data_IF_353859802564
#
_entry.id   IF_353859802564
#
_cell.length_a   1.000
_cell.length_b   1.000
_cell.length_c   1.000
_cell.angle_alpha   90.00
_cell.angle_beta   90.00
_cell.angle_gamma   90.00
#
_symmetry.space_group_name_H-M   'P 1'
#
loop_
_entity.id
_entity.type
_entity.pdbx_description
1 polymer ?
#
# COMPACT_ATOMS: atom_id res chain seq x y z
N UNK A 1 -11.39 3.68 -30.52
CA UNK A 1 -10.42 4.55 -29.60
C UNK A 1 -10.05 3.40 -28.66
N UNK A 2 -8.37 3.35 -28.06
CA UNK A 2 -8.08 3.04 -27.11
C UNK A 2 -7.57 4.53 -25.96
N UNK A 3 -8.44 4.62 -24.66
CA UNK A 3 -8.28 5.68 -23.81
C UNK A 3 -7.16 5.54 -23.29
N UNK A 4 -6.15 5.67 -23.03
CA UNK A 4 -4.84 5.06 -22.17
C UNK A 4 -4.21 6.74 -21.61
N UNK A 5 -4.45 7.21 -20.60
CA UNK A 5 -3.73 8.43 -19.82
C UNK A 5 -3.36 8.00 -18.57
N UNK A 6 -1.74 8.49 -19.23
CA UNK A 6 -0.64 8.16 -17.27
C UNK A 6 -0.44 9.84 -17.01
N UNK A 7 -0.95 9.78 -15.44
CA UNK A 7 -0.41 11.10 -14.65
C UNK A 7 0.60 11.16 -14.05
N UNK A 8 1.67 11.35 -13.42
CA UNK A 8 2.88 11.52 -12.79
C UNK A 8 2.07 13.20 -11.59
N UNK A 9 1.97 12.27 -10.53
CA UNK A 9 1.07 12.82 -9.39
C UNK A 9 2.45 13.97 -8.59
N UNK A 10 3.46 13.05 -8.06
CA UNK A 10 4.85 13.51 -7.36
C UNK A 10 5.85 12.50 -7.76
N UNK A 11 6.83 12.79 -7.38
CA UNK A 11 8.22 12.21 -7.92
C UNK A 11 8.46 11.05 -7.60
N UNK A 12 8.33 9.86 -7.72
CA UNK A 12 8.27 8.43 -7.91
C UNK A 12 6.39 7.87 -8.10
N UNK A 13 5.92 9.07 -8.23
CA UNK A 13 3.96 8.66 -8.42
C UNK A 13 3.56 8.60 -9.27
N UNK A 14 3.03 7.19 -9.87
CA UNK A 14 2.36 7.65 -11.42
C UNK A 14 1.28 6.85 -11.15
N UNK A 15 0.24 7.45 -11.53
CA UNK A 15 -1.14 6.67 -11.89
C UNK A 15 -1.42 6.23 -12.99
N UNK A 16 -2.14 5.35 -13.58
CA UNK A 16 -2.39 5.03 -14.71
C UNK A 16 -3.79 4.88 -14.90
N UNK A 17 -5.01 5.64 -15.88
CA UNK A 17 -6.23 5.60 -15.98
C UNK A 17 -6.74 4.97 -17.33
N UNK A 18 -7.74 4.19 -16.88
CA UNK A 18 -8.27 3.60 -18.10
C UNK A 18 -9.65 3.48 -18.67
N UNK A 19 -10.00 2.92 -19.01
CA UNK A 19 -11.98 3.25 -19.53
C UNK A 19 -12.42 2.45 -18.04
N UNK A 20 -12.43 2.38 -17.13
CA UNK A 20 -13.03 1.62 -15.47
C UNK A 20 -12.34 2.57 -14.76
N UNK A 21 -12.08 4.04 -14.98
CA UNK A 21 -11.24 4.70 -13.50
C UNK A 21 -9.73 4.39 -13.59
N UNK A 22 -9.36 4.24 -12.69
CA UNK A 22 -7.66 4.12 -11.82
C UNK A 22 -7.49 2.92 -12.21
N UNK A 23 -6.33 2.77 -12.66
CA UNK A 23 -6.27 0.90 -13.45
C UNK A 23 -5.12 0.82 -12.86
N UNK A 24 -4.03 1.41 -12.34
CA UNK A 24 -2.58 1.26 -11.31
C UNK A 24 -2.06 2.40 -10.90
N UNK A 25 -1.19 2.22 -9.81
CA UNK A 25 -0.71 3.00 -8.83
C UNK A 25 0.25 2.36 -8.46
N UNK A 26 1.38 2.84 -9.23
CA UNK A 26 3.17 3.20 -9.17
C UNK A 26 3.73 3.87 -8.28
N UNK A 27 4.21 3.45 -7.03
CA UNK A 27 4.80 4.07 -5.94
C UNK A 27 6.29 3.51 -5.96
N UNK A 28 7.56 4.67 -6.47
CA UNK A 28 9.04 3.97 -6.18
C UNK A 28 9.54 5.09 -6.79
N UNK A 29 10.90 4.63 -6.82
CA UNK A 29 12.43 5.01 -6.73
C UNK A 29 12.94 4.56 -7.24
N UNK A 30 14.20 4.71 -7.72
CA UNK A 30 15.64 3.98 -8.04
C UNK A 30 15.87 2.96 -6.93
N UNK A 31 15.72 2.23 -7.43
CA UNK A 31 16.04 0.58 -6.83
C UNK A 31 14.73 0.04 -6.35
N UNK A 32 13.65 0.63 -5.95
CA UNK A 32 12.33 0.06 -5.17
C UNK A 32 11.38 0.80 -5.87
N UNK A 33 10.36 0.10 -6.26
CA UNK A 33 9.31 0.09 -7.22
C UNK A 33 8.07 -1.07 -6.79
N UNK A 34 7.11 -0.15 -6.19
CA UNK A 34 5.94 -1.01 -6.06
C UNK A 34 4.73 -0.70 -6.64
N UNK A 35 3.80 -1.55 -7.53
CA UNK A 35 3.14 -1.18 -8.67
C UNK A 35 1.26 -2.24 -8.27
N UNK A 36 0.42 -1.52 -7.73
CA UNK A 36 -0.54 -1.68 -7.42
C UNK A 36 -1.60 -1.40 -8.36
N UNK A 37 -1.99 -2.78 -9.09
CA UNK A 37 -3.37 -2.79 -10.11
C UNK A 37 -4.11 -3.83 -9.30
N UNK A 38 -5.03 -3.53 -11.11
CA UNK A 38 -6.59 -4.75 -10.36
C UNK A 38 -5.94 -5.95 -10.99
N UNK A 39 -4.52 -6.44 -11.22
CA UNK A 39 -4.12 -7.90 -11.31
C UNK A 39 -3.27 -8.08 -10.01
N UNK A 40 -3.28 -7.23 -8.97
CA UNK A 40 -2.68 -7.68 -7.70
C UNK A 40 -1.24 -6.23 -7.53
N UNK A 41 -0.51 -6.89 -6.64
CA UNK A 41 0.62 -5.63 -6.29
C UNK A 41 2.26 -6.17 -6.72
N UNK A 42 2.77 -5.73 -7.55
CA UNK A 42 4.02 -6.14 -7.73
C UNK A 42 5.13 -5.13 -6.97
N UNK A 43 6.19 -6.26 -6.16
CA UNK A 43 7.51 -5.19 -5.96
C UNK A 43 8.67 -5.54 -7.07
N UNK A 44 9.21 -4.41 -7.06
CA UNK A 44 10.90 -4.81 -7.74
C UNK A 44 11.64 -3.85 -7.16
N UNK A 45 12.84 -4.86 -6.48
CA UNK A 45 13.80 -3.93 -5.76
C UNK A 45 15.30 -4.30 -7.04
N UNK A 46 15.74 -3.19 -7.21
CA UNK A 46 17.23 -3.77 -7.67
C UNK A 46 18.44 -2.65 -7.18
N UNK A 47 19.84 -3.45 -6.99
CA UNK A 47 21.02 -2.84 -6.37
C UNK A 47 21.37 -1.80 -7.53
N UNK A 48 21.50 -0.59 -7.06
CA UNK A 48 22.22 -0.05 -7.98
C UNK A 48 23.90 0.01 -8.24
N UNK A 49 24.05 -0.25 -9.45
CA UNK A 49 25.33 -0.44 -10.21
C UNK A 49 25.57 -1.76 -10.34
N UNK A 50 25.04 -2.83 -9.75
CA UNK A 50 24.97 -4.29 -9.62
C UNK A 50 24.57 -5.14 -10.78
N UNK A 51 23.47 -4.36 -11.73
CA UNK A 51 22.76 -5.03 -12.88
C UNK A 51 21.63 -6.14 -11.86
N UNK A 52 21.50 -6.07 -10.84
CA UNK A 52 20.63 -7.09 -10.21
C UNK A 52 19.47 -6.13 -9.72
N UNK A 53 18.01 -6.81 -10.18
CA UNK A 53 16.84 -6.56 -10.09
C UNK A 53 15.82 -7.77 -10.11
N UNK A 54 15.25 -7.90 -8.55
CA UNK A 54 14.32 -8.91 -8.45
C UNK A 54 12.79 -8.49 -8.51
N UNK A 55 12.20 -8.83 -8.91
CA UNK A 55 10.53 -9.16 -8.91
C UNK A 55 9.58 -9.81 -8.72
N UNK A 56 8.90 -9.57 -7.57
CA UNK A 56 7.59 -10.48 -6.83
C UNK A 56 6.49 -10.09 -7.15
N UNK A 57 5.15 -10.69 -7.63
CA UNK A 57 3.94 -10.57 -7.42
C UNK A 57 3.30 -11.05 -5.99
N UNK A 58 2.67 -9.96 -5.39
CA UNK A 58 2.20 -10.50 -3.76
C UNK A 58 0.49 -10.37 -4.80
N UNK A 59 0.65 -11.10 -5.40
CA UNK A 59 -0.86 -11.67 -5.37
C UNK A 59 -1.24 -12.78 -4.39
N UNK A 60 -2.31 -12.28 -3.78
CA UNK A 60 -3.26 -12.69 -2.67
C UNK A 60 -3.17 -14.31 -2.65
N UNK A 61 -2.21 -15.15 -2.22
CA UNK A 61 -1.79 -16.13 -1.98
C UNK A 61 -3.21 -16.77 -1.17
N UNK A 62 -3.98 -17.39 -2.09
CA UNK A 62 -4.81 -18.33 -1.47
C UNK A 62 -4.12 -19.47 -1.08
N UNK A 63 -3.83 -20.05 0.14
CA UNK A 63 -2.86 -20.82 0.50
C UNK A 63 -3.23 -22.43 0.11
N UNK A 64 -2.57 -22.62 -0.69
CA UNK A 64 -2.43 -24.58 -0.78
C UNK A 64 -1.23 -24.67 -1.56
N UNK A 65 -0.18 -25.08 -0.59
CA UNK A 65 0.82 -26.32 -0.71
C UNK A 65 1.76 -25.96 -1.40
N UNK A 66 3.03 -25.87 -0.34
CA UNK A 66 4.36 -26.56 -0.50
C UNK A 66 4.82 -26.79 -1.82
N UNK A 67 5.96 -26.27 -2.45
CA UNK A 67 6.82 -27.17 -2.71
C UNK A 67 7.87 -25.54 -2.87
N UNK A 68 8.86 -25.50 -2.04
CA UNK A 68 10.05 -25.83 -1.75
C UNK A 68 10.67 -25.32 -3.18
N UNK A 69 11.87 -24.02 -3.02
CA UNK A 69 13.42 -24.17 -3.37
C UNK A 69 13.88 -22.71 -2.84
N UNK A 70 15.42 -22.55 -2.12
CA UNK A 70 15.54 -21.02 -2.32
C UNK A 70 15.33 -20.13 -0.83
N UNK A 71 16.44 -20.78 0.21
CA UNK A 71 17.12 -20.52 1.06
C UNK A 71 17.78 -19.02 1.35
N UNK A 72 17.27 -18.18 2.18
CA UNK A 72 18.08 -17.38 3.07
C UNK A 72 17.80 -16.44 4.00
N UNK A 73 17.47 -17.24 5.61
CA UNK A 73 17.00 -16.58 6.73
C UNK A 73 17.34 -15.51 7.41
N UNK A 74 17.13 -14.86 8.26
CA UNK A 74 15.96 -14.77 9.09
C UNK A 74 15.20 -13.61 9.80
N UNK A 75 14.02 -13.53 10.53
CA UNK A 75 13.60 -12.94 11.03
C UNK A 75 12.12 -14.21 11.60
N UNK A 76 12.56 -14.74 13.03
CA UNK A 76 11.97 -15.58 13.66
C UNK A 76 10.84 -14.81 13.97
N UNK A 77 10.01 -15.43 13.83
CA UNK A 77 9.35 -15.12 14.75
C UNK A 77 8.18 -17.01 14.88
N UNK A 78 8.40 -16.89 15.89
CA UNK A 78 8.14 -18.52 16.81
C UNK A 78 6.28 -18.26 17.15
N UNK A 79 5.54 -18.78 16.66
CA UNK A 79 4.18 -18.86 17.06
C UNK A 79 3.76 -20.11 17.00
N UNK A 80 3.60 -20.90 18.42
CA UNK A 80 3.03 -22.01 18.48
C UNK A 80 1.36 -22.11 18.58
N UNK A 81 0.63 -21.01 17.83
CA UNK A 81 -0.98 -21.04 18.00
C UNK A 81 -1.04 -20.41 16.69
N UNK A 82 -2.05 -20.97 16.27
CA UNK A 82 -2.00 -20.71 14.92
C UNK A 82 -3.00 -18.35 14.44
N UNK A 83 -2.66 -18.21 15.54
CA UNK A 83 -2.88 -16.52 15.55
C UNK A 83 -1.61 -15.70 15.41
N UNK A 84 -1.68 -15.31 13.99
CA UNK A 84 -0.27 -14.07 13.33
C UNK A 84 -0.36 -13.02 14.45
N UNK A 85 0.54 -12.84 14.83
CA UNK A 85 0.67 -11.77 16.03
C UNK A 85 1.31 -10.78 14.84
N UNK A 86 0.60 -9.50 14.61
CA UNK A 86 0.62 -8.52 14.03
C UNK A 86 1.59 -7.64 14.60
N UNK A 87 2.86 -7.34 14.23
CA UNK A 87 3.98 -6.64 14.66
C UNK A 87 3.07 -4.85 15.68
N UNK A 88 3.37 -4.99 16.98
CA UNK A 88 3.26 -3.56 17.69
C UNK A 88 3.23 -2.35 16.38
N UNK A 89 4.30 -2.44 15.35
CA UNK A 89 5.18 -1.41 14.31
C UNK A 89 3.70 -1.53 13.20
N UNK A 90 2.85 -2.27 12.81
CA UNK A 90 1.99 -2.41 11.89
C UNK A 90 0.72 -1.78 12.44
N UNK A 91 0.35 -2.23 13.54
CA UNK A 91 -0.55 -1.18 14.82
C UNK A 91 -0.43 0.29 14.55
N UNK A 92 0.78 0.71 14.91
CA UNK A 92 0.95 2.05 15.03
C UNK A 92 1.10 2.83 13.47
N UNK A 93 1.15 1.99 13.00
CA UNK A 93 0.79 2.27 11.01
C UNK A 93 -0.49 2.72 10.81
N UNK A 94 -1.31 1.71 11.12
CA UNK A 94 -2.73 1.29 10.66
C UNK A 94 -3.33 3.09 11.75
N UNK A 95 -2.91 3.02 13.19
CA UNK A 95 -3.74 4.10 13.73
C UNK A 95 -3.39 5.49 13.21
N UNK A 96 -1.85 5.10 12.98
CA UNK A 96 -1.25 6.91 12.57
C UNK A 96 -1.89 7.09 11.11
N UNK A 97 -1.72 6.23 10.29
CA UNK A 97 -2.13 6.44 9.14
C UNK A 97 -3.65 7.78 8.72
N UNK A 98 -4.63 7.57 9.46
CA UNK A 98 -5.81 8.85 9.24
C UNK A 98 -5.35 9.81 9.84
N UNK A 99 -4.39 10.04 10.89
CA UNK A 99 -4.36 11.57 11.33
C UNK A 99 -2.89 11.98 10.11
N UNK A 100 -2.00 11.20 9.90
CA UNK A 100 -1.15 11.78 8.73
C UNK A 100 -1.82 11.99 7.65
N UNK A 101 -2.94 11.37 7.18
CA UNK A 101 -3.62 11.92 5.95
C UNK A 101 -4.19 13.28 6.52
N UNK A 102 -5.03 13.23 7.50
CA UNK A 102 -5.90 14.82 7.75
C UNK A 102 -4.69 15.78 7.53
N UNK A 103 -3.82 15.46 8.80
CA UNK A 103 -2.29 16.73 8.31
C UNK A 103 -1.93 16.74 6.92
N UNK A 104 -2.48 15.76 5.98
CA UNK A 104 -1.79 15.87 4.71
C UNK A 104 -2.92 16.87 4.15
N UNK A 105 -4.44 16.46 3.99
CA UNK A 105 -5.26 17.48 3.67
C UNK A 105 -5.22 19.23 4.13
N UNK A 106 -4.34 19.12 5.48
CA UNK A 106 -3.89 20.75 6.13
C UNK A 106 -3.47 21.40 5.04
N UNK A 107 -2.69 20.85 4.43
CA UNK A 107 -1.59 21.17 2.96
C UNK A 107 -2.36 22.56 1.88
N UNK A 108 -2.00 23.98 2.04
CA UNK A 108 -2.70 24.89 1.65
C UNK A 108 -3.10 24.35 0.06
N UNK A 109 -4.09 24.06 -0.70
CA UNK A 109 -4.31 24.01 -2.20
C UNK A 109 -5.65 23.14 -2.16
N UNK A 110 -6.72 22.79 -1.16
CA UNK A 110 -7.07 21.96 -1.52
C UNK A 110 -8.81 22.68 -1.30
N UNK A 111 -9.83 22.12 -2.06
CA UNK A 111 -11.04 22.64 -2.07
C UNK A 111 -11.83 21.72 -0.81
N UNK A 112 -12.58 22.97 -0.19
CA UNK A 112 -13.23 22.46 1.18
C UNK A 112 -14.32 21.24 0.90
N UNK A 113 -14.42 20.91 0.13
CA UNK A 113 -14.86 19.40 -0.11
C UNK A 113 -14.64 18.22 0.19
N UNK A 114 -12.84 18.37 -0.23
CA UNK A 114 -12.40 17.17 0.03
C UNK A 114 -11.97 17.32 1.86
N UNK A 115 -11.48 18.35 2.51
CA UNK A 115 -11.91 18.93 3.79
C UNK A 115 -13.03 18.21 4.95
N UNK A 116 -14.35 18.33 4.25
CA UNK A 116 -15.37 17.93 4.83
C UNK A 116 -15.31 16.56 4.49
N UNK A 117 -14.96 15.60 3.63
CA UNK A 117 -14.70 13.95 3.52
C UNK A 117 -13.77 13.78 4.46
N UNK A 118 -12.54 14.19 4.79
CA UNK A 118 -12.20 13.73 5.62
C UNK A 118 -12.20 13.48 6.93
N UNK A 119 -12.72 14.72 7.52
CA UNK A 119 -13.04 14.96 8.84
C UNK A 119 -14.31 13.79 8.99
N UNK A 120 -15.92 13.83 8.02
CA UNK A 120 -16.64 13.13 8.08
C UNK A 120 -16.09 11.66 8.71
N UNK A 121 -15.03 11.10 7.79
CA UNK A 121 -14.70 9.74 8.10
C UNK A 121 -13.96 9.34 9.30
N UNK A 122 -13.18 10.30 9.82
CA UNK A 122 -12.42 10.71 11.14
C UNK A 122 -13.48 10.06 12.31
N UNK A 123 -14.72 10.66 12.27
CA UNK A 123 -15.77 11.38 13.23
C UNK A 123 -16.49 9.54 13.01
N UNK A 124 -16.50 9.16 11.71
CA UNK A 124 -16.79 7.84 11.80
C UNK A 124 -16.34 6.76 12.21
N UNK A 125 -15.15 6.88 12.39
CA UNK A 125 -14.17 5.91 12.60
C UNK A 125 -13.76 5.90 14.24
N UNK A 126 -14.07 7.26 14.95
CA UNK A 126 -14.46 7.39 16.21
C UNK A 126 -15.82 7.07 16.94
N UNK A 127 -17.24 7.10 15.74
CA UNK A 127 -17.83 6.61 16.57
C UNK A 127 -18.24 4.68 16.52
N UNK A 128 -17.40 4.28 15.52
CA UNK A 128 -17.34 2.94 15.73
C UNK A 128 -16.14 2.16 16.76
N UNK A 129 -15.38 3.13 16.76
CA UNK A 129 -14.60 2.80 18.28
C UNK A 129 -15.17 2.53 19.50
N UNK A 130 -16.23 3.82 19.28
CA UNK A 130 -16.92 3.80 20.65
C UNK A 130 -18.09 2.93 20.98
N UNK A 131 -18.66 2.38 19.74
CA UNK A 131 -19.44 1.35 19.65
C UNK A 131 -19.03 -0.13 19.97
N UNK A 132 -17.79 -0.16 20.03
CA UNK A 132 -17.28 -1.31 20.44
C UNK A 132 -17.57 -1.86 22.26
N UNK A 133 -18.08 -2.60 22.39
CA UNK A 133 -18.21 -3.53 23.60
C UNK A 133 -17.29 -3.76 23.98
#
# INVERSE_FOLDING_TARGET
MKFRKSIKIAKGVRVNFGKKGISSLSFGGKGLTFNASEKGIKVTGSLPGTGLSHSEMISKSNNKNSSVLGESEPASYITLDGKRFVSPLLWLGIFSFPYVFSWFTLRAGHSTTSKVFSFGWLLFLCFLIIKKP
#
